data_IF_843697559796
#
_entry.id   IF_843697559796
#
_cell.length_a   1.000
_cell.length_b   1.000
_cell.length_c   1.000
_cell.angle_alpha   90.00
_cell.angle_beta   90.00
_cell.angle_gamma   90.00
#
_symmetry.space_group_name_H-M   'P 1'
#
loop_
_entity.id
_entity.type
_entity.pdbx_description
1 polymer ?
#
# COMPACT_ATOMS: atom_id res chain seq x y z
N UNK A 1 12.44 -12.73 8.15
CA UNK A 1 12.10 -11.87 7.11
C UNK A 1 13.01 -11.06 6.36
N UNK A 2 12.69 -10.93 4.90
CA UNK A 2 13.90 -10.20 4.64
C UNK A 2 14.31 -8.61 5.05
N UNK A 3 14.99 -8.02 4.54
CA UNK A 3 15.32 -6.82 4.82
C UNK A 3 13.79 -5.84 4.69
N UNK A 4 14.09 -4.76 5.44
CA UNK A 4 12.80 -3.97 5.02
C UNK A 4 13.30 -2.71 3.94
N UNK A 5 11.76 -2.49 3.22
CA UNK A 5 12.27 -1.50 1.69
C UNK A 5 11.50 -0.68 2.58
N UNK A 6 11.68 0.91 2.35
CA UNK A 6 11.76 1.92 3.04
C UNK A 6 10.84 2.90 1.67
N UNK A 7 9.95 3.21 2.08
CA UNK A 7 9.25 3.94 1.19
C UNK A 7 9.88 5.36 1.44
N UNK A 8 10.14 6.49 -0.06
CA UNK A 8 10.70 7.33 0.00
C UNK A 8 9.73 8.71 0.88
N UNK A 9 9.59 9.62 1.75
CA UNK A 9 8.57 10.14 2.31
C UNK A 9 8.24 10.99 1.38
N UNK A 10 6.98 11.59 1.42
CA UNK A 10 6.11 11.99 1.14
C UNK A 10 5.99 11.29 -0.93
N UNK A 11 6.25 10.19 -1.04
CA UNK A 11 5.85 9.63 -2.48
C UNK A 11 4.40 8.64 -2.19
N UNK A 12 4.07 7.94 -1.29
CA UNK A 12 3.05 7.33 -1.32
C UNK A 12 1.89 8.41 -1.34
N UNK A 13 1.08 7.97 -2.28
CA UNK A 13 -0.50 8.40 -2.80
C UNK A 13 -1.61 7.87 -3.05
N UNK A 14 -2.74 7.88 -2.38
CA UNK A 14 -3.99 7.34 -2.23
C UNK A 14 -4.64 7.59 -3.98
N UNK A 15 -5.07 6.32 -4.18
CA UNK A 15 -5.86 6.28 -5.34
C UNK A 15 -7.24 5.32 -5.57
N UNK A 16 -7.87 5.97 -6.38
CA UNK A 16 -9.29 5.00 -6.53
C UNK A 16 -9.84 5.13 -7.67
N UNK A 17 -10.77 3.73 -8.24
CA UNK A 17 -11.11 3.94 -9.35
C UNK A 17 -9.95 3.56 -10.57
N UNK A 18 -8.96 2.15 -9.54
CA UNK A 18 -7.78 2.32 -10.18
C UNK A 18 -7.47 0.31 -10.52
N UNK A 19 -7.31 0.22 -11.71
CA UNK A 19 -7.38 -1.12 -11.72
C UNK A 19 -5.90 -1.70 -12.33
N UNK A 20 -5.46 -2.83 -12.49
CA UNK A 20 -4.16 -3.04 -12.37
C UNK A 20 -3.81 -3.15 -13.84
N UNK A 21 -3.09 -2.87 -14.24
CA UNK A 21 -2.63 -2.77 -15.58
C UNK A 21 -2.92 -1.14 -16.10
N UNK A 22 -3.16 -0.63 -15.56
CA UNK A 22 -4.50 0.78 -16.11
C UNK A 22 -3.09 1.96 -14.96
N UNK A 23 -4.03 3.46 -15.28
CA UNK A 23 -2.96 4.59 -14.94
C UNK A 23 -3.95 4.55 -13.80
N UNK A 24 -3.32 5.65 -12.92
CA UNK A 24 -4.29 5.74 -11.55
C UNK A 24 -4.92 7.08 -11.60
N UNK A 25 -6.30 7.02 -10.98
CA UNK A 25 -6.97 7.95 -10.92
C UNK A 25 -6.76 8.60 -9.39
N UNK A 26 -6.39 9.61 -8.83
CA UNK A 26 -6.15 10.19 -7.80
C UNK A 26 -7.27 10.15 -6.31
N UNK A 27 -7.39 9.68 -5.47
CA UNK A 27 -7.68 9.78 -4.25
C UNK A 27 -7.47 11.50 -3.82
N UNK A 28 -8.45 12.15 -3.30
CA UNK A 28 -8.38 13.30 -2.37
C UNK A 28 -8.88 13.72 -1.77
N UNK A 29 -8.32 14.24 -0.54
CA UNK A 29 -9.00 14.84 0.87
C UNK A 29 -10.52 14.97 0.44
N UNK A 30 -10.90 14.40 1.69
CA UNK A 30 -12.40 15.00 1.35
C UNK A 30 -13.40 14.22 2.51
N UNK A 31 -14.31 15.19 2.88
CA UNK A 31 -15.22 14.40 4.39
C UNK A 31 -16.69 13.48 3.65
N UNK A 32 -16.87 13.88 2.22
CA UNK A 32 -17.68 12.81 1.49
C UNK A 32 -17.36 12.76 -0.14
N UNK A 33 -18.29 12.00 -0.63
CA UNK A 33 -17.97 11.74 -1.67
C UNK A 33 -16.86 10.31 -2.40
N UNK A 34 -17.37 9.75 -3.29
CA UNK A 34 -16.76 8.82 -4.03
C UNK A 34 -14.92 9.29 -4.09
N UNK A 35 -13.93 8.29 -4.12
CA UNK A 35 -12.41 8.23 -3.86
C UNK A 35 -12.25 9.86 -2.73
N UNK A 36 -12.55 10.12 -1.93
CA UNK A 36 -12.36 10.37 -0.59
C UNK A 36 -11.84 9.34 0.54
N UNK A 37 -10.74 10.46 1.06
CA UNK A 37 -10.17 10.61 2.88
C UNK A 37 -9.76 11.35 3.13
N UNK A 38 -10.00 10.80 4.66
CA UNK A 38 -9.88 12.14 5.70
C UNK A 38 -9.03 13.11 6.16
N UNK A 39 -9.01 14.09 6.61
CA UNK A 39 -7.13 14.89 6.76
C UNK A 39 -6.71 14.08 7.66
N UNK A 40 -7.53 12.84 8.64
CA UNK A 40 -6.51 12.51 9.69
C UNK A 40 -6.18 11.05 9.38
N UNK A 41 -7.02 10.41 8.02
CA UNK A 41 -6.12 9.21 7.36
C UNK A 41 -5.79 9.01 6.58
N UNK A 42 -5.03 9.74 6.31
CA UNK A 42 -3.83 10.12 5.14
C UNK A 42 -3.06 8.65 4.48
N UNK A 43 -3.02 8.44 2.96
CA UNK A 43 -2.12 7.60 2.86
C UNK A 43 -0.87 7.53 3.48
N UNK A 44 -0.37 8.91 4.16
CA UNK A 44 0.96 8.84 4.58
C UNK A 44 1.05 8.24 6.18
N UNK A 45 -0.57 7.90 6.80
CA UNK A 45 -0.88 7.30 7.99
C UNK A 45 -0.10 5.70 7.86
N UNK A 46 0.27 5.16 6.28
CA UNK A 46 0.81 3.68 6.18
C UNK A 46 2.25 3.59 6.39
N UNK A 47 3.12 4.36 6.76
CA UNK A 47 4.33 4.53 6.69
C UNK A 47 4.56 5.24 7.93
N UNK A 48 3.91 5.63 8.80
CA UNK A 48 4.09 6.71 9.94
C UNK A 48 4.73 5.95 11.52
N UNK A 49 4.52 4.55 11.04
CA UNK A 49 5.40 3.71 11.66
C UNK A 49 4.25 3.36 13.15
N UNK A 50 3.10 3.59 13.17
CA UNK A 50 1.31 3.79 14.45
C UNK A 50 1.04 2.67 13.68
N UNK A 51 0.41 1.52 14.00
CA UNK A 51 -0.73 0.64 14.30
C UNK A 51 -1.70 1.59 14.32
N UNK A 52 -1.99 2.37 15.44
CA UNK A 52 -2.97 3.51 15.98
C UNK A 52 -3.25 4.65 14.93
N UNK A 53 -3.07 4.94 13.94
CA UNK A 53 -3.27 5.71 12.62
C UNK A 53 -3.77 4.63 11.91
N UNK A 54 -4.34 4.84 10.66
CA UNK A 54 -4.64 4.35 9.50
C UNK A 54 -4.93 5.17 8.05
N UNK A 55 -4.75 4.92 6.92
CA UNK A 55 -5.55 4.99 5.87
C UNK A 55 -7.03 4.54 5.77
N UNK A 56 -8.04 5.36 5.28
CA UNK A 56 -9.13 5.08 4.92
C UNK A 56 -9.56 5.85 3.76
N UNK A 57 -10.14 4.61 2.74
CA UNK A 57 -10.47 5.16 1.59
C UNK A 57 -12.20 4.83 1.31
N UNK A 58 -12.66 5.67 0.57
CA UNK A 58 -14.34 5.47 0.22
C UNK A 58 -14.33 4.97 -1.03
N UNK A 59 -13.35 4.67 -1.77
CA UNK A 59 -14.03 4.21 -3.74
C UNK A 59 -14.83 4.54 -3.90
N UNK A 60 -15.73 3.82 -4.56
CA UNK A 60 -16.88 3.53 -5.31
C UNK A 60 -17.93 2.57 -5.13
N UNK A 61 -19.11 2.93 -4.40
CA UNK A 61 -19.64 4.04 -4.52
C UNK A 61 -19.17 4.64 -3.00
N UNK A 62 -19.11 6.24 -3.09
CA UNK A 62 -18.73 6.85 -1.77
C UNK A 62 -19.53 7.49 -0.80
N UNK A 63 -20.77 6.52 -0.65
CA UNK A 63 -21.56 6.84 0.03
C UNK A 63 -22.73 5.43 0.34
N UNK A 64 -23.20 5.61 1.66
CA UNK A 64 -23.82 4.06 2.01
C UNK A 64 -23.15 2.87 2.33
N UNK A 65 -23.05 2.34 3.40
CA UNK A 65 -22.62 0.88 3.74
C UNK A 65 -22.90 -0.08 2.51
N UNK A 66 -21.93 -0.56 2.14
CA UNK A 66 -22.20 -1.77 0.94
C UNK A 66 -20.64 -2.52 1.02
N UNK A 67 -20.65 -3.80 0.15
CA UNK A 67 -19.67 -4.40 -0.05
C UNK A 67 -18.75 -3.91 -1.22
N UNK A 68 -18.86 -2.80 -2.18
CA UNK A 68 -18.08 -2.53 -2.99
C UNK A 68 -17.18 -1.02 -2.84
N UNK A 69 -18.27 -0.24 -1.87
CA UNK A 69 -17.09 0.49 -1.44
C UNK A 69 -15.59 0.84 -0.86
N UNK A 70 -14.11 1.41 -1.46
CA UNK A 70 -13.22 0.89 -0.68
C UNK A 70 -12.67 -0.02 -1.48
N UNK A 71 -13.34 -0.71 -2.69
CA UNK A 71 -12.75 -1.46 -3.54
C UNK A 71 -12.06 -1.01 -5.11
N UNK A 72 -11.13 -1.39 -5.49
CA UNK A 72 -10.44 -0.47 -6.15
C UNK A 72 -9.94 0.85 -6.30
N UNK A 73 -9.47 0.85 -5.02
CA UNK A 73 -8.77 1.76 -3.78
C UNK A 73 -7.32 1.27 -3.38
N UNK A 74 -6.24 2.15 -3.26
CA UNK A 74 -4.97 1.48 -2.63
C UNK A 74 -4.28 2.82 -2.49
N UNK A 75 -2.87 2.82 -2.96
CA UNK A 75 -1.88 3.65 -2.91
C UNK A 75 -0.96 3.51 -4.02
N UNK A 76 0.10 4.24 -4.10
CA UNK A 76 1.32 3.90 -4.88
C UNK A 76 2.25 4.63 -3.64
N UNK A 77 3.47 4.35 -4.03
CA UNK A 77 4.75 4.63 -3.38
C UNK A 77 5.76 4.38 -4.17
N UNK A 78 7.11 5.58 -4.19
CA UNK A 78 8.30 5.49 -4.51
C UNK A 78 9.07 4.63 -3.07
N UNK A 79 9.96 3.74 -3.84
CA UNK A 79 11.07 3.14 -2.40
C UNK A 79 12.01 3.93 -2.91
N UNK A 80 12.74 4.31 -1.64
CA UNK A 80 14.13 5.11 -0.91
C UNK A 80 15.04 4.64 -1.74
N UNK A 81 15.26 3.22 -1.52
CA UNK A 81 16.17 1.90 -1.78
C UNK A 81 16.63 2.52 -2.94
N UNK A 82 18.15 2.31 -3.90
CA UNK A 82 18.83 1.94 -5.22
C UNK A 82 17.82 0.45 -5.48
N UNK A 83 17.91 0.32 -6.89
CA UNK A 83 17.38 -1.05 -7.65
C UNK A 83 16.17 -2.09 -6.54
N UNK A 84 15.26 -1.27 -5.51
CA UNK A 84 14.54 -2.14 -5.11
C UNK A 84 13.66 -3.42 -5.36
N UNK A 85 14.37 -4.76 -5.21
CA UNK A 85 13.13 -5.93 -4.96
C UNK A 85 12.32 -6.37 -4.09
N UNK A 86 11.38 -5.80 -4.13
CA UNK A 86 10.05 -6.47 -3.40
C UNK A 86 9.81 -7.41 -3.60
N UNK A 87 9.93 -8.67 -2.18
CA UNK A 87 9.48 -9.62 -1.88
C UNK A 87 8.27 -10.52 -1.15
N UNK A 88 7.73 -9.28 -0.44
CA UNK A 88 6.47 -9.71 0.47
C UNK A 88 5.91 -8.43 0.78
N UNK A 89 5.22 -8.16 1.76
CA UNK A 89 4.69 -7.60 2.24
C UNK A 89 3.46 -7.49 4.17
N UNK A 90 3.48 -7.00 4.62
CA UNK A 90 2.35 -7.16 5.82
C UNK A 90 1.78 -5.64 5.32
N UNK A 91 0.54 -6.12 6.17
CA UNK A 91 -1.00 -4.47 6.35
C UNK A 91 -0.90 -4.63 7.76
N UNK A 92 -0.86 -4.02 8.41
CA UNK A 92 -1.44 -3.65 9.57
C UNK A 92 -3.05 -3.45 9.52
N UNK A 93 -3.19 -3.86 10.53
CA UNK A 93 -5.02 -4.25 10.97
C UNK A 93 -5.20 -2.76 11.03
N UNK A 94 -6.92 -2.88 11.11
CA UNK A 94 -7.75 -1.25 11.16
C UNK A 94 -8.10 -1.76 12.73
N UNK A 95 -7.78 -2.04 13.26
CA UNK A 95 -8.57 -2.42 14.63
C UNK A 95 -8.96 -1.11 15.62
N UNK A 96 -10.04 -0.51 16.16
CA UNK A 96 -11.22 -1.73 16.09
C UNK A 96 -12.39 -1.69 14.73
N UNK A 97 -11.69 -1.31 13.78
CA UNK A 97 -13.19 -1.39 12.50
C UNK A 97 -12.74 -2.45 11.23
N UNK A 98 -12.42 -3.36 11.82
CA UNK A 98 -12.16 -4.88 11.39
C UNK A 98 -13.15 -4.86 10.41
N UNK A 99 -14.17 -4.18 10.72
CA UNK A 99 -15.35 -4.65 9.02
C UNK A 99 -14.45 -3.89 7.61
N UNK A 100 -13.98 -2.81 7.91
CA UNK A 100 -13.16 -2.17 6.73
C UNK A 100 -12.15 -2.79 6.28
N UNK A 101 -11.19 -4.10 6.67
CA UNK A 101 -9.85 -4.48 6.67
C UNK A 101 -9.93 -5.33 5.27
N UNK A 102 -8.56 -4.38 4.36
CA UNK A 102 -8.95 -5.12 3.13
C UNK A 102 -8.57 -6.74 3.09
N UNK A 103 -9.09 -7.61 2.40
CA UNK A 103 -8.92 -9.20 2.79
C UNK A 103 -7.48 -9.57 1.47
N UNK A 104 -7.71 -8.91 0.17
CA UNK A 104 -7.23 -9.19 -1.33
C UNK A 104 -6.37 -7.99 -1.49
N UNK A 105 -5.91 -7.95 -2.48
CA UNK A 105 -4.87 -7.17 -3.02
C UNK A 105 -4.06 -7.50 -4.37
N UNK A 106 -3.94 -6.68 -4.99
CA UNK A 106 -3.17 -6.88 -6.37
C UNK A 106 -2.15 -5.77 -6.23
N UNK A 107 -0.83 -6.27 -6.15
CA UNK A 107 0.57 -5.94 -6.06
C UNK A 107 1.50 -5.30 -7.19
N UNK A 108 1.69 -4.58 -7.88
CA UNK A 108 2.48 -4.10 -9.42
C UNK A 108 3.88 -3.10 -9.00
N UNK A 109 4.31 -3.50 -9.95
CA UNK A 109 5.86 -2.97 -9.90
C UNK A 109 5.98 -1.57 -11.48
N UNK A 110 6.76 -0.66 -10.85
CA UNK A 110 6.72 0.01 -12.13
C UNK A 110 7.87 0.44 -12.14
N UNK A 111 8.83 1.13 -13.24
CA UNK A 111 9.96 2.04 -13.58
C UNK A 111 9.58 3.45 -14.23
N UNK A 112 7.96 3.37 -14.15
CA UNK A 112 7.92 5.38 -14.97
C UNK A 112 8.24 6.11 -14.10
N UNK A 113 8.30 7.28 -14.63
CA UNK A 113 8.61 8.33 -13.78
C UNK A 113 7.49 9.72 -13.52
N UNK A 114 6.60 9.78 -14.27
CA UNK A 114 5.35 9.96 -14.28
C UNK A 114 4.24 9.18 -13.58
N UNK A 115 3.91 8.68 -12.23
CA UNK A 115 3.33 7.51 -11.54
C UNK A 115 1.80 7.72 -12.03
N UNK A 116 1.10 8.82 -11.91
CA UNK A 116 -0.33 9.17 -12.45
C UNK A 116 -0.62 8.55 -13.33
N UNK A 117 -0.04 9.18 -14.80
CA UNK A 117 -0.18 8.84 -16.33
C UNK A 117 0.37 7.28 -16.86
N UNK A 118 1.33 6.64 -16.07
CA UNK A 118 1.55 5.55 -15.82
C UNK A 118 0.79 4.09 -16.51
N UNK A 119 0.46 3.91 -17.62
CA UNK A 119 -0.06 2.26 -18.15
C UNK A 119 1.34 0.70 -17.81
N UNK A 120 2.44 1.57 -17.61
CA UNK A 120 3.36 0.03 -17.36
C UNK A 120 3.70 -0.42 -16.08
N UNK A 121 2.61 -0.86 -15.51
CA UNK A 121 2.71 -1.65 -14.48
C UNK A 121 2.71 -3.54 -14.57
N UNK A 122 3.53 -3.99 -13.80
CA UNK A 122 3.70 -5.25 -13.77
C UNK A 122 2.96 -5.90 -12.63
N UNK A 123 2.10 -6.83 -12.99
CA UNK A 123 1.40 -7.39 -11.66
C UNK A 123 2.63 -8.77 -11.36
N UNK A 124 2.61 -8.44 -9.77
CA UNK A 124 3.72 -8.83 -9.25
C UNK A 124 2.88 -9.79 -8.30
N UNK A 125 2.03 -9.77 -7.47
CA UNK A 125 1.09 -10.53 -6.60
C UNK A 125 -0.11 -9.93 -7.29
N UNK A 126 -1.02 -10.97 -6.55
CA UNK A 126 -2.26 -11.01 -6.71
C UNK A 126 -3.45 -12.86 -5.38
N UNK A 127 -3.48 -12.12 -4.85
CA UNK A 127 -4.10 -12.55 -3.34
C UNK A 127 -4.17 -11.91 -2.31
N UNK A 128 -4.18 -12.40 -0.67
CA UNK A 128 -4.62 -12.15 -0.01
C UNK A 128 -3.63 -10.86 0.80
N UNK A 129 -4.16 -10.31 1.82
CA UNK A 129 -3.73 -9.53 2.47
C UNK A 129 -3.02 -9.96 3.73
N UNK A 130 -3.06 -11.04 4.11
CA UNK A 130 -2.89 -11.43 5.85
C UNK A 130 -3.76 -10.85 6.66
N UNK A 131 -4.82 -10.22 6.63
CA UNK A 131 -5.58 -9.84 7.12
C UNK A 131 -7.07 -10.71 7.38
N UNK A 132 -6.51 -12.01 6.69
CA UNK A 132 -8.00 -12.95 6.98
C UNK A 132 -8.92 -13.22 8.51
N UNK A 133 -7.82 -13.22 9.13
CA UNK A 133 -8.52 -13.73 10.64
C UNK A 133 -8.31 -11.88 11.19
N UNK A 134 -9.59 -11.88 11.66
CA UNK A 134 -9.85 -11.19 12.93
C UNK A 134 -9.42 -10.90 14.13
N UNK A 135 -8.43 -9.35 14.22
CA UNK A 135 -7.55 -9.84 15.54
C UNK A 135 -8.38 -8.74 16.38
N UNK A 136 -8.34 -8.68 17.84
CA UNK A 136 -8.51 -7.87 18.37
C UNK A 136 -7.74 -6.44 19.44
N UNK A 137 -6.90 -6.85 19.15
CA UNK A 137 -6.06 -6.12 19.26
C UNK A 137 -5.11 -5.09 18.07
N UNK A 138 -4.32 -4.10 17.89
CA UNK A 138 -3.63 -3.42 16.73
C UNK A 138 -2.42 -4.57 16.23
N UNK A 139 -2.25 -4.97 15.52
CA UNK A 139 -1.19 -5.87 15.05
C UNK A 139 -1.53 -5.79 13.26
N UNK A 140 0.50 -6.57 13.23
CA UNK A 140 0.32 -7.09 12.00
C UNK A 140 -0.44 -8.32 11.70
N UNK A 141 -0.79 -7.79 10.11
CA UNK A 141 -1.35 -9.16 9.82
C UNK A 141 -0.34 -10.12 9.00
N UNK A 142 -0.80 -11.16 8.61
CA UNK A 142 0.18 -12.29 7.89
C UNK A 142 1.82 -11.98 6.88
N UNK A 143 2.06 -12.34 7.10
CA UNK A 143 3.60 -12.06 5.90
C UNK A 143 2.99 -12.45 4.44
N UNK A 144 2.90 -11.58 3.35
CA UNK A 144 2.28 -12.42 2.26
C UNK A 144 4.24 -12.45 1.31
N UNK A 145 3.95 -13.47 0.77
CA UNK A 145 5.63 -13.12 0.05
C UNK A 145 4.94 -13.16 -1.74
N UNK A 146 5.76 -12.31 -2.48
CA UNK A 146 5.42 -12.12 -3.70
C UNK A 146 6.53 -12.71 -4.58
N UNK A 147 6.92 -13.19 -5.21
CA UNK A 147 7.67 -13.92 -6.46
C UNK A 147 8.22 -12.65 -7.27
N UNK A 148 9.71 -12.21 -7.20
CA UNK A 148 9.54 -10.99 -7.96
C UNK A 148 11.03 -11.20 -8.50
N UNK A 149 11.93 -11.23 -9.50
CA UNK A 149 13.01 -10.75 -10.07
C UNK A 149 13.47 -9.76 -10.54
N UNK A 150 12.69 -9.08 -10.66
CA UNK A 150 12.99 -7.61 -11.68
C UNK A 150 12.68 -6.62 -10.12
N UNK A 151 13.62 -5.70 -10.09
CA UNK A 151 13.81 -3.99 -9.52
C UNK A 151 12.84 -3.36 -10.34
N UNK A 152 11.70 -2.61 -9.36
CA UNK A 152 11.22 -1.69 -9.70
C UNK A 152 11.43 -0.43 -8.91
N UNK A 153 11.29 0.61 -9.15
CA UNK A 153 11.43 2.13 -8.33
C UNK A 153 10.10 2.29 -7.19
N UNK A 154 9.08 2.05 -7.88
CA UNK A 154 7.79 2.76 -7.46
C UNK A 154 6.79 1.27 -7.72
N UNK A 155 5.69 0.63 -6.59
CA UNK A 155 5.18 -0.17 -6.58
C UNK A 155 3.36 0.16 -5.86
N UNK A 156 2.77 -0.22 -6.46
CA UNK A 156 1.33 -0.11 -6.00
C UNK A 156 0.40 -0.97 -5.67
N UNK A 157 -0.67 -0.90 -4.78
CA UNK A 157 -1.29 -1.69 -4.12
C UNK A 157 -2.65 -0.94 -3.97
N UNK A 158 -3.75 -2.32 -4.92
CA UNK A 158 -5.18 -2.19 -5.06
C UNK A 158 -6.06 -2.94 -4.23
N UNK A 159 -6.61 -2.89 -3.56
CA UNK A 159 -7.48 -3.87 -3.23
C UNK A 159 -8.64 -4.75 -3.68
N UNK A 160 -8.74 -5.22 -3.53
CA UNK A 160 -9.62 -5.96 -4.37
C UNK A 160 -11.12 -6.98 -3.88
N UNK A 161 -10.34 -6.90 -2.49
CA UNK A 161 -11.64 -7.10 -2.24
C UNK A 161 -11.82 -6.99 -0.21
N UNK A 162 -12.70 -6.94 0.89
CA UNK A 162 -12.33 -6.40 1.67
C UNK A 162 -13.38 -7.33 2.67
N UNK A 163 -13.78 -7.27 4.30
CA UNK A 163 -14.14 -8.05 5.14
C UNK A 163 -15.76 -7.96 5.13
N UNK A 164 -16.56 -6.95 4.82
CA UNK A 164 -17.71 -6.68 5.42
C UNK A 164 -18.21 -5.48 4.89
N UNK A 165 -19.71 -4.96 4.93
CA UNK A 165 -20.17 -3.89 4.73
C UNK A 165 -19.40 -2.83 5.22
N UNK A 166 -19.32 -1.67 4.70
CA UNK A 166 -18.56 -0.76 4.84
C UNK A 166 -18.83 0.53 3.93
N UNK A 167 -18.62 1.86 3.92
CA UNK A 167 -18.45 2.90 2.99
C UNK A 167 -16.58 3.12 2.12
N UNK A 168 -16.39 2.74 3.73
CA UNK A 168 -14.52 2.29 3.50
C UNK A 168 -14.07 1.21 3.23
N UNK A 169 -12.45 1.34 3.05
CA UNK A 169 -11.73 0.32 3.09
C UNK A 169 -10.78 1.08 4.28
N UNK A 170 -9.99 0.50 4.97
CA UNK A 170 -9.11 0.90 6.00
C UNK A 170 -7.78 0.00 6.60
N UNK A 171 -6.73 0.51 7.00
CA UNK A 171 -5.84 -0.41 7.02
C UNK A 171 -4.24 0.19 7.71
N UNK A 172 -3.96 -0.13 8.76
CA UNK A 172 -2.98 0.58 9.48
C UNK A 172 -1.86 1.13 9.23
N UNK A 173 -1.34 0.34 8.54
CA UNK A 173 0.36 0.26 7.99
C UNK A 173 0.64 -0.55 7.00
N UNK A 174 1.72 -0.11 6.24
CA UNK A 174 2.47 -1.33 5.26
C UNK A 174 4.11 -1.21 5.72
N UNK A 175 4.23 -2.40 6.16
CA UNK A 175 5.87 -3.02 6.11
C UNK A 175 6.11 -3.61 4.54
N UNK A 176 6.89 -3.33 3.59
CA UNK A 176 7.68 -3.85 2.45
C UNK A 176 8.85 -4.43 3.30
N UNK A 177 9.05 -5.77 2.31
CA UNK A 177 10.33 -6.56 2.76
C UNK A 177 10.67 -7.17 1.12
N UNK A 178 12.46 -6.94 1.09
CA UNK A 178 12.89 -7.54 -0.01
C UNK A 178 14.62 -6.86 0.21
N UNK A 179 15.30 -6.77 -1.21
CA UNK A 179 16.65 -6.85 -1.25
C UNK A 179 16.76 -5.35 -1.91
N UNK A 180 17.87 -4.55 -1.75
CA UNK A 180 18.50 -3.59 -2.36
C UNK A 180 19.52 -3.74 -2.69
N UNK A 181 20.12 -2.95 -3.92
CA UNK A 181 21.57 -2.66 -3.83
C UNK A 181 22.15 -1.72 -2.85
N UNK A 182 23.21 -1.83 -1.76
CA UNK A 182 23.28 -1.08 -1.17
C UNK A 182 24.70 -0.46 -1.80
N UNK A 183 25.10 0.25 -1.75
CA UNK A 183 26.02 1.60 -2.21
C UNK A 183 26.68 1.17 -1.18
N UNK A 184 27.84 0.11 -0.99
CA UNK A 184 28.73 0.48 -0.22
C UNK A 184 29.66 1.39 -0.49
N UNK A 185 29.69 2.86 0.54
CA UNK A 185 30.80 3.99 0.79
C UNK A 185 31.05 3.20 1.70
N UNK A 186 32.87 2.51 1.22
CA UNK A 186 33.60 1.96 2.06
C UNK A 186 34.40 3.63 2.37
N UNK A 187 34.39 3.80 3.46
CA UNK A 187 35.11 4.52 3.84
C UNK A 187 36.52 3.96 4.44
N UNK A 188 36.91 4.12 3.03
CA UNK A 188 38.64 4.28 3.26
C UNK A 188 39.13 5.27 4.33
N UNK A 189 39.22 5.43 5.59
CA UNK A 189 40.36 5.65 6.50
C UNK A 189 41.61 5.66 5.64
N UNK A 190 41.90 6.50 5.11
CA UNK A 190 43.26 6.40 4.45
C UNK A 190 43.50 7.67 5.94
N UNK A 191 44.73 7.51 5.72
CA UNK A 191 46.22 7.93 6.12
C UNK A 191 46.30 8.11 7.85
N UNK A 192 47.05 7.82 8.38
CA UNK A 192 48.78 7.94 8.51
C UNK A 192 48.99 8.84 10.27
#
# INVERSE_FOLDING_TARGET
LPPYLDIQPGTIVGVWNTFAGDNNTLAIEGTTGAGTYFTDQTPANLIDHSLGTRYSSRGSPGFGNNSLAGLNTGFYATVAQCQPTLEGFRLGNSYPYSDREPLTVTVEGTNCDDLVNCVNWSLLYNGSTGLYIQMNNLAYGDYQSIFNTISYKSYRFLITSKRSISVFVSYGEIQLFGYSTQTSTSQNETSS
#
